data_IF_178736213973
#
_entry.id   IF_178736213973
#
_cell.length_a   1.000
_cell.length_b   1.000
_cell.length_c   1.000
_cell.angle_alpha   90.00
_cell.angle_beta   90.00
_cell.angle_gamma   90.00
#
_symmetry.space_group_name_H-M   'P 1'
#
loop_
_entity.id
_entity.type
_entity.pdbx_description
1 polymer ?
#
# COMPACT_ATOMS: atom_id res chain seq x y z
N UNK A 1 -7.02 -27.28 -21.29
CA UNK A 1 -8.13 -27.21 -20.74
C UNK A 1 -7.54 -25.44 -20.37
N UNK A 2 -8.76 -24.42 -21.04
CA UNK A 2 -8.67 -23.24 -21.00
C UNK A 2 -8.84 -22.12 -19.97
N UNK A 3 -7.31 -21.65 -20.00
CA UNK A 3 -7.90 -20.41 -19.16
C UNK A 3 -8.05 -19.58 -19.11
N UNK A 4 -9.67 -19.48 -19.01
CA UNK A 4 -10.77 -18.79 -18.97
C UNK A 4 -10.32 -17.06 -19.16
N UNK A 5 -10.03 -16.32 -19.75
CA UNK A 5 -9.49 -14.63 -19.70
C UNK A 5 -10.52 -13.92 -18.55
N UNK A 6 -10.49 -13.40 -17.80
CA UNK A 6 -10.79 -11.94 -17.04
C UNK A 6 -10.81 -11.31 -18.08
N UNK A 7 -11.98 -11.07 -19.27
CA UNK A 7 -12.07 -10.37 -20.15
C UNK A 7 -12.93 -9.02 -19.99
N UNK A 8 -13.87 -8.69 -19.18
CA UNK A 8 -14.98 -7.56 -18.91
C UNK A 8 -14.83 -6.77 -18.13
N UNK A 9 -13.69 -6.27 -16.78
CA UNK A 9 -13.37 -5.13 -15.99
C UNK A 9 -12.30 -4.37 -16.31
N UNK A 10 -11.12 -4.90 -17.20
CA UNK A 10 -10.32 -3.97 -17.06
C UNK A 10 -10.49 -3.01 -18.09
N UNK A 11 -10.56 -1.85 -17.44
CA UNK A 11 -10.12 -0.50 -17.90
C UNK A 11 -9.06 -0.15 -19.15
N UNK A 12 -9.49 0.55 -20.56
CA UNK A 12 -8.42 0.38 -21.42
C UNK A 12 -7.35 1.09 -21.49
N UNK A 13 -6.93 1.81 -20.76
CA UNK A 13 -5.49 1.69 -20.54
C UNK A 13 -4.10 1.22 -20.56
N UNK A 14 -3.78 1.18 -21.41
CA UNK A 14 -2.51 0.86 -21.87
C UNK A 14 -1.00 0.21 -20.56
N UNK A 15 -1.58 0.81 -19.31
CA UNK A 15 -0.69 0.92 -18.47
C UNK A 15 -1.06 0.41 -16.69
N UNK A 16 -2.34 -0.51 -16.87
CA UNK A 16 -2.99 -1.07 -15.81
C UNK A 16 -1.79 -2.88 -15.50
N UNK A 17 -1.02 -2.64 -14.74
CA UNK A 17 -0.21 -3.07 -13.98
C UNK A 17 -0.72 -3.39 -12.98
N UNK A 18 -1.26 -5.06 -12.77
CA UNK A 18 -1.90 -5.57 -11.48
C UNK A 18 -1.12 -5.71 -10.63
N UNK A 19 -0.81 -5.07 -9.16
CA UNK A 19 0.46 -5.61 -8.61
C UNK A 19 0.11 -5.94 -7.70
N UNK A 20 -0.03 -7.37 -6.92
CA UNK A 20 0.13 -8.32 -5.67
C UNK A 20 -1.66 -7.95 -5.30
N UNK A 21 -2.43 -9.29 -5.29
CA UNK A 21 -4.03 -9.25 -5.07
C UNK A 21 -3.47 -9.80 -3.37
N UNK A 22 -4.61 -9.40 -2.49
CA UNK A 22 -5.12 -10.23 -1.29
C UNK A 22 -6.30 -10.77 -1.61
N UNK A 23 -6.43 -11.92 -1.06
CA UNK A 23 -7.53 -13.00 -0.65
C UNK A 23 -7.94 -12.94 0.95
N UNK A 24 -9.35 -12.54 1.05
CA UNK A 24 -9.86 -12.70 2.40
C UNK A 24 -10.96 -13.21 2.13
N UNK A 25 -11.88 -13.40 3.82
CA UNK A 25 -12.93 -13.72 3.27
C UNK A 25 -13.88 -13.01 4.46
N UNK A 26 -14.96 -12.49 3.65
CA UNK A 26 -15.37 -11.31 4.52
C UNK A 26 -17.32 -12.22 4.95
N UNK A 27 -18.06 -11.73 5.90
CA UNK A 27 -18.95 -12.47 6.33
C UNK A 27 -20.20 -11.04 6.42
N UNK A 28 -20.71 -11.17 5.34
CA UNK A 28 -21.78 -10.10 4.65
C UNK A 28 -23.41 -11.02 5.58
N UNK A 29 -23.99 -10.54 5.92
CA UNK A 29 -25.79 -11.06 6.52
C UNK A 29 -25.38 -12.57 6.50
N UNK A 30 -24.72 -12.82 7.60
CA UNK A 30 -23.97 -14.67 7.85
C UNK A 30 -23.83 -15.29 6.43
N UNK A 31 -23.75 -14.77 5.42
CA UNK A 31 -23.33 -15.39 4.40
C UNK A 31 -21.89 -15.02 4.22
N UNK A 32 -20.87 -16.26 3.84
CA UNK A 32 -19.27 -15.93 3.98
C UNK A 32 -18.79 -15.49 2.52
N UNK A 33 -18.20 -14.61 2.04
CA UNK A 33 -17.84 -14.13 0.72
C UNK A 33 -16.38 -14.10 0.91
N UNK A 34 -16.10 -14.83 -0.21
CA UNK A 34 -14.50 -14.59 -0.68
C UNK A 34 -14.21 -13.74 -1.72
N UNK A 35 -13.33 -12.70 -1.02
CA UNK A 35 -13.03 -11.73 -1.89
C UNK A 35 -11.38 -11.65 -2.36
N UNK A 36 -11.01 -11.31 -3.79
CA UNK A 36 -9.77 -10.73 -4.02
C UNK A 36 -9.57 -9.56 -4.02
N UNK A 37 -8.68 -8.99 -3.62
CA UNK A 37 -8.76 -7.42 -3.64
C UNK A 37 -7.21 -7.01 -4.25
N UNK A 38 -7.13 -6.42 -5.21
CA UNK A 38 -6.07 -5.54 -6.14
C UNK A 38 -6.02 -4.14 -5.96
N UNK A 39 -4.85 -3.48 -5.92
CA UNK A 39 -4.59 -2.23 -5.84
C UNK A 39 -3.68 -1.85 -7.28
N UNK A 40 -4.67 -1.20 -8.18
CA UNK A 40 -3.70 -0.66 -9.50
C UNK A 40 -2.59 0.45 -9.87
N UNK A 41 -1.86 1.00 -10.74
CA UNK A 41 -1.13 1.73 -11.08
C UNK A 41 -1.70 3.14 -11.10
N UNK A 42 -3.27 2.86 -11.74
CA UNK A 42 -3.95 3.53 -12.36
C UNK A 42 -4.64 4.33 -10.28
N UNK A 43 -4.54 4.18 -9.38
CA UNK A 43 -4.50 4.36 -8.05
C UNK A 43 -6.16 4.05 -7.26
N UNK A 44 -6.62 2.97 -8.20
CA UNK A 44 -7.85 2.23 -8.46
C UNK A 44 -7.59 1.03 -7.05
N UNK A 45 -8.43 0.67 -6.49
CA UNK A 45 -8.37 -0.52 -5.47
C UNK A 45 -9.51 -1.31 -6.42
N UNK A 46 -9.68 -2.65 -6.39
CA UNK A 46 -10.60 -3.77 -6.54
C UNK A 46 -10.89 -4.81 -5.99
N UNK A 47 -12.37 -4.99 -5.34
CA UNK A 47 -12.56 -6.41 -4.74
C UNK A 47 -13.74 -6.98 -5.85
N UNK A 48 -12.99 -7.90 -6.09
CA UNK A 48 -13.85 -9.28 -6.72
C UNK A 48 -14.37 -10.04 -5.93
N UNK A 49 -15.28 -10.68 -5.98
CA UNK A 49 -15.90 -11.86 -6.03
C UNK A 49 -14.83 -13.13 -6.37
N UNK A 50 -13.82 -13.90 -5.46
CA UNK A 50 -13.09 -14.97 -6.03
C UNK A 50 -13.79 -16.04 -6.82
N UNK A 51 -14.58 -16.48 -6.72
CA UNK A 51 -15.51 -17.80 -7.33
C UNK A 51 -15.45 -17.53 -8.70
N UNK A 52 -16.24 -16.04 -9.12
CA UNK A 52 -16.64 -15.64 -10.48
C UNK A 52 -16.38 -14.57 -10.95
N UNK A 53 -15.67 -13.78 -10.46
CA UNK A 53 -14.71 -11.97 -10.30
C UNK A 53 -15.64 -11.41 -10.48
N UNK A 54 -16.67 -11.18 -10.23
CA UNK A 54 -17.69 -10.18 -10.26
C UNK A 54 -17.48 -9.45 -9.49
N UNK A 55 -17.67 -8.15 -9.57
CA UNK A 55 -17.03 -6.73 -9.14
C UNK A 55 -17.97 -6.85 -7.60
N UNK A 56 -17.18 -6.61 -6.79
CA UNK A 56 -17.99 -5.95 -5.73
C UNK A 56 -18.18 -4.89 -5.25
N UNK A 57 -16.86 -3.83 -5.05
CA UNK A 57 -16.28 -2.59 -5.48
C UNK A 57 -15.57 -2.07 -5.74
N UNK A 58 -15.14 -0.88 -6.54
CA UNK A 58 -14.03 -0.52 -6.73
C UNK A 58 -13.64 1.10 -6.00
N UNK A 59 -12.76 1.85 -5.82
CA UNK A 59 -12.35 2.85 -4.97
C UNK A 59 -11.28 3.11 -5.64
N UNK A 60 -11.08 4.75 -6.39
CA UNK A 60 -9.97 5.58 -6.63
C UNK A 60 -9.36 5.92 -4.65
N UNK A 61 -8.40 4.80 -4.94
CA UNK A 61 -7.40 5.19 -3.06
C UNK A 61 -6.85 6.80 -3.70
N UNK A 62 -6.35 6.70 -4.47
CA UNK A 62 -5.64 8.25 -5.04
C UNK A 62 -5.29 7.93 -6.53
N UNK A 63 -4.49 9.41 -6.65
CA UNK A 63 -4.17 9.18 -8.16
C UNK A 63 -3.46 7.99 -8.52
N UNK A 64 -3.39 8.13 -10.08
CA UNK A 64 -2.62 7.26 -10.89
C UNK A 64 -1.16 8.23 -11.28
N UNK A 65 -0.33 7.16 -11.41
CA UNK A 65 0.87 7.82 -11.97
C UNK A 65 1.98 7.02 -12.65
N UNK A 66 2.95 7.50 -13.34
CA UNK A 66 3.91 6.55 -14.00
C UNK A 66 4.57 5.65 -13.03
N UNK A 67 5.02 6.26 -11.89
CA UNK A 67 5.57 5.32 -10.78
C UNK A 67 4.53 4.27 -10.02
N UNK A 68 3.21 4.71 -10.28
CA UNK A 68 1.98 4.31 -9.69
C UNK A 68 1.04 5.16 -8.82
N UNK A 69 0.29 4.55 -8.72
CA UNK A 69 -0.92 5.23 -7.97
C UNK A 69 -1.07 3.86 -6.32
N UNK A 70 -1.54 3.24 -5.95
CA UNK A 70 -1.28 1.50 -5.45
C UNK A 70 0.05 0.72 -6.20
N UNK A 71 1.53 0.97 -5.99
CA UNK A 71 2.22 0.41 -6.34
C UNK A 71 2.73 -0.72 -6.23
N UNK A 72 2.96 -1.02 -5.03
CA UNK A 72 3.61 -2.10 -4.52
C UNK A 72 2.51 -3.17 -3.46
N UNK A 73 1.31 -3.38 -4.16
CA UNK A 73 -0.03 -4.32 -3.22
C UNK A 73 -0.68 -3.76 -1.95
N UNK A 74 -0.90 -4.78 -1.66
CA UNK A 74 -2.40 -4.32 -0.12
C UNK A 74 -1.69 -5.05 0.94
N UNK A 75 -2.02 -5.09 2.03
CA UNK A 75 -2.23 -5.80 3.24
C UNK A 75 -4.06 -5.86 4.07
N UNK A 76 -3.77 -6.77 4.57
CA UNK A 76 -5.78 -6.91 5.14
C UNK A 76 -5.58 -7.33 6.72
N UNK A 77 -5.96 -6.75 7.58
CA UNK A 77 -6.21 -7.49 8.75
C UNK A 77 -8.07 -8.06 8.82
N UNK A 78 -8.05 -8.30 8.04
CA UNK A 78 -9.52 -8.47 7.30
C UNK A 78 -10.97 -7.78 7.16
N UNK A 79 -11.22 -6.53 7.60
CA UNK A 79 -11.75 -5.54 8.12
C UNK A 79 -11.49 -4.68 7.24
N UNK A 80 -10.42 -4.23 7.20
CA UNK A 80 -9.62 -3.47 6.44
C UNK A 80 -8.67 -3.77 5.17
N UNK A 81 -8.80 -3.10 4.04
CA UNK A 81 -7.59 -3.38 3.59
C UNK A 81 -6.87 -1.51 3.13
N UNK A 82 -5.19 -1.99 3.05
CA UNK A 82 -4.11 -1.44 3.33
C UNK A 82 -3.52 -1.11 2.14
N UNK A 83 -3.11 0.04 1.69
CA UNK A 83 -2.30 0.32 0.40
C UNK A 83 -1.64 1.81 0.21
N UNK A 84 -0.41 2.05 -0.26
CA UNK A 84 0.19 3.02 -0.29
C UNK A 84 -0.27 3.52 -1.71
N UNK A 85 -0.19 4.91 -1.70
CA UNK A 85 -0.13 5.46 -3.45
C UNK A 85 1.19 6.56 -3.49
N UNK A 86 1.67 6.47 -4.49
CA UNK A 86 3.06 6.73 -4.26
C UNK A 86 2.76 8.48 -4.98
N UNK A 87 2.23 8.92 -5.57
CA UNK A 87 1.41 10.19 -6.04
C UNK A 87 2.86 10.60 -6.74
N UNK A 88 3.29 10.51 -7.93
CA UNK A 88 4.71 10.44 -8.07
C UNK A 88 4.31 11.69 -9.61
N UNK A 89 3.24 12.26 -9.62
CA UNK A 89 2.98 13.32 -10.82
C UNK A 89 2.57 14.25 -9.44
N UNK A 90 2.92 14.26 -8.32
CA UNK A 90 2.83 15.22 -7.40
C UNK A 90 1.06 16.31 -7.29
N UNK A 91 0.33 15.59 -7.60
CA UNK A 91 -1.27 16.16 -7.23
C UNK A 91 -1.38 16.55 -6.10
N UNK A 92 -2.20 17.58 -6.13
CA UNK A 92 -2.88 18.18 -4.98
C UNK A 92 -3.65 17.07 -4.36
N UNK A 93 -3.28 15.79 -3.25
CA UNK A 93 -4.82 15.18 -2.88
C UNK A 93 -5.67 15.65 -1.67
N UNK A 94 -6.60 15.56 -0.80
CA UNK A 94 -6.94 15.77 -0.06
C UNK A 94 -7.54 14.66 1.04
N UNK A 95 -6.47 14.90 2.18
CA UNK A 95 -6.24 13.12 2.77
C UNK A 95 -7.76 12.96 4.16
N UNK A 96 -8.46 12.21 4.49
CA UNK A 96 -9.41 11.74 4.90
C UNK A 96 -8.94 11.15 6.40
N UNK A 97 -9.67 11.70 7.17
CA UNK A 97 -10.34 12.58 7.79
C UNK A 97 -9.76 13.99 7.86
N UNK A 98 -8.82 14.27 8.40
CA UNK A 98 -8.15 15.51 8.25
C UNK A 98 -8.32 16.50 7.28
N UNK A 99 -8.47 16.19 6.04
CA UNK A 99 -8.90 17.72 5.66
C UNK A 99 -7.43 18.35 4.58
N UNK A 100 -6.59 17.75 5.51
CA UNK A 100 -5.15 18.24 5.09
C UNK A 100 -4.64 17.71 3.37
N UNK A 101 -3.55 18.35 2.69
CA UNK A 101 -3.14 18.54 1.30
C UNK A 101 -2.21 18.01 1.43
N UNK A 102 -1.53 17.23 0.51
CA UNK A 102 -0.75 16.71 0.42
C UNK A 102 -0.11 16.66 -1.30
N UNK A 103 0.88 16.93 -1.71
CA UNK A 103 1.38 16.29 -2.71
C UNK A 103 2.40 15.25 -3.41
N UNK A 104 2.66 14.96 -1.95
CA UNK A 104 3.97 13.06 -1.77
C UNK A 104 2.82 11.90 -1.87
N UNK A 105 2.86 11.00 -1.86
CA UNK A 105 2.83 9.85 -1.62
C UNK A 105 1.83 9.75 -0.02
N UNK A 106 1.67 8.82 0.34
CA UNK A 106 0.47 8.77 1.05
C UNK A 106 -0.57 6.86 1.65
N UNK A 107 -0.43 6.85 2.02
CA UNK A 107 -1.03 5.33 2.96
C UNK A 107 -2.49 5.73 3.02
N UNK A 108 -3.12 4.54 2.77
CA UNK A 108 -4.65 4.90 2.75
C UNK A 108 -5.46 3.33 3.13
N UNK A 109 -5.77 3.48 4.13
CA UNK A 109 -7.07 2.25 4.90
C UNK A 109 -8.41 2.09 4.06
N UNK A 110 -9.03 1.19 3.48
CA UNK A 110 -10.32 1.04 3.31
C UNK A 110 -11.12 -0.08 3.57
N UNK A 111 -12.47 0.57 3.40
CA UNK A 111 -13.39 -0.54 4.56
C UNK A 111 -13.18 -2.01 3.59
N UNK A 112 -12.49 -2.88 4.24
CA UNK A 112 -13.02 -4.19 3.24
C UNK A 112 -14.38 -4.67 2.65
N UNK A 113 -15.42 -4.20 3.14
CA UNK A 113 -16.56 -4.71 2.72
C UNK A 113 -17.29 -4.10 1.23
N UNK A 114 -17.21 -2.58 1.50
CA UNK A 114 -17.26 -1.33 0.80
C UNK A 114 -16.62 -0.70 0.20
N UNK A 115 -15.25 -1.16 0.39
CA UNK A 115 -14.64 -0.11 -0.24
C UNK A 115 -14.22 1.60 -0.03
N UNK A 116 -15.17 1.66 1.11
CA UNK A 116 -14.57 3.27 1.50
C UNK A 116 -13.54 3.69 2.32
N UNK A 117 -13.23 4.73 1.90
CA UNK A 117 -11.78 4.86 2.46
C UNK A 117 -12.06 5.33 4.15
N UNK A 118 -11.28 5.11 5.13
CA UNK A 118 -11.52 5.19 6.04
C UNK A 118 -10.31 6.16 6.92
N UNK A 119 -8.99 6.08 6.10
CA UNK A 119 -8.48 7.29 6.44
C UNK A 119 -7.62 7.29 5.60
N UNK A 120 -6.72 8.47 5.01
CA UNK A 120 -5.38 8.65 4.57
C UNK A 120 -4.14 9.45 5.14
N UNK A 121 -2.94 9.00 5.18
CA UNK A 121 -1.61 9.69 6.18
C UNK A 121 -0.96 10.08 5.07
N UNK A 122 -0.41 11.13 5.04
CA UNK A 122 0.53 11.88 4.35
C UNK A 122 2.17 10.61 4.60
N UNK A 123 2.83 10.83 3.40
CA UNK A 123 4.22 10.29 3.87
C UNK A 123 4.81 11.31 4.41
N UNK A 124 5.40 11.47 5.42
CA UNK A 124 6.58 12.32 6.04
C UNK A 124 7.72 13.06 4.78
N UNK A 125 8.10 14.00 4.76
CA UNK A 125 9.33 14.71 3.33
C UNK A 125 8.42 14.67 2.39
N UNK A 126 7.33 14.60 2.41
CA UNK A 126 6.22 14.34 0.87
C UNK A 126 7.00 13.65 -0.08
N UNK A 127 7.54 12.43 0.20
CA UNK A 127 8.08 11.55 -0.54
C UNK A 127 7.40 10.43 -1.14
N UNK A 128 7.34 9.19 -1.74
CA UNK A 128 6.98 8.35 -2.01
C UNK A 128 6.51 7.09 -1.03
N UNK A 129 6.09 6.51 -0.63
CA UNK A 129 5.38 5.69 0.09
C UNK A 129 5.93 4.02 -0.40
N UNK A 130 6.34 3.34 0.34
CA UNK A 130 6.16 1.94 0.10
C UNK A 130 5.66 0.77 0.45
N UNK A 131 5.76 -0.53 0.10
CA UNK A 131 4.77 -1.77 0.55
C UNK A 131 4.49 -1.49 1.95
N UNK A 132 3.25 -1.77 2.01
CA UNK A 132 2.34 -1.59 3.47
C UNK A 132 2.15 -3.47 3.67
N UNK A 133 2.48 -3.41 4.91
CA UNK A 133 2.67 -5.06 5.90
C UNK A 133 1.58 -4.51 7.29
N UNK A 134 0.38 -5.53 7.65
CA UNK A 134 -0.27 -5.15 8.55
C UNK A 134 -0.33 -5.94 9.73
N UNK A 135 -0.17 -5.98 10.96
CA UNK A 135 0.07 -7.23 12.03
C UNK A 135 -0.45 -6.44 13.60
N UNK A 136 -1.36 -7.20 14.18
CA UNK A 136 -1.87 -6.99 15.37
C UNK A 136 -2.18 -5.21 15.50
N UNK A 137 -3.09 -4.89 14.42
CA UNK A 137 -3.61 -3.64 14.92
C UNK A 137 -2.72 -2.85 13.66
N UNK A 138 -1.62 -2.81 13.67
CA UNK A 138 -0.52 -2.06 13.71
C UNK A 138 0.04 -1.71 11.87
N UNK A 139 0.13 -1.21 11.13
CA UNK A 139 0.73 -0.76 9.47
C UNK A 139 2.11 -0.54 9.98
N UNK A 140 2.91 -1.17 9.31
CA UNK A 140 3.91 -0.94 9.34
C UNK A 140 4.42 -0.49 7.68
N UNK A 141 5.25 0.22 7.78
CA UNK A 141 5.63 0.89 5.69
C UNK A 141 6.97 1.76 6.11
N UNK A 142 7.36 2.09 4.81
CA UNK A 142 8.60 2.62 4.54
C UNK A 142 8.20 4.18 3.94
N UNK A 143 9.43 4.19 3.32
CA UNK A 143 9.35 5.92 2.56
C UNK A 143 10.60 5.52 2.13
N UNK A 144 10.65 6.13 0.60
CA UNK A 144 11.77 6.39 -0.43
C UNK A 144 12.80 7.68 0.22
N UNK A 145 12.40 8.48 0.90
CA UNK A 145 13.45 9.53 1.64
C UNK A 145 14.40 9.03 1.30
N UNK A 146 15.35 9.83 1.34
CA UNK A 146 16.79 9.69 1.43
C UNK A 146 17.61 8.76 2.59
N UNK A 147 16.98 9.47 4.15
CA UNK A 147 17.26 8.74 5.17
C UNK A 147 16.50 7.16 5.65
N UNK A 148 15.43 6.75 4.99
CA UNK A 148 14.99 5.71 4.69
C UNK A 148 14.04 5.52 5.87
N UNK A 149 13.07 6.19 6.46
CA UNK A 149 12.44 5.69 7.57
C UNK A 149 11.51 4.93 7.49
N UNK A 150 11.16 4.08 8.64
CA UNK A 150 10.09 3.00 8.70
C UNK A 150 9.23 4.00 9.73
N UNK A 151 7.56 3.32 9.56
CA UNK A 151 6.99 3.84 10.27
C UNK A 151 6.02 2.83 10.65
N UNK A 152 5.50 2.87 11.98
CA UNK A 152 4.36 2.16 12.94
C UNK A 152 3.15 2.50 12.59
N UNK A 153 1.85 2.58 11.99
CA UNK A 153 1.15 3.22 12.21
C UNK A 153 -0.28 2.77 12.24
N UNK A 154 -1.17 3.43 13.14
CA UNK A 154 -2.18 2.87 14.09
C UNK A 154 -3.54 2.59 12.52
N UNK A 155 -3.28 1.05 12.70
CA UNK A 155 -4.30 0.67 11.36
C UNK A 155 -5.75 0.84 11.67
N UNK A 156 -5.79 1.71 12.81
CA UNK A 156 -7.85 2.30 12.97
C UNK A 156 -7.86 3.43 12.46
N UNK A 157 -7.08 4.48 12.95
CA UNK A 157 -6.28 5.93 12.87
C UNK A 157 -5.92 6.44 11.49
N UNK A 158 -4.51 5.72 11.60
CA UNK A 158 -4.04 6.52 10.54
C UNK A 158 -2.73 7.44 10.86
N UNK A 159 -2.83 6.94 12.32
CA UNK A 159 -1.72 7.67 13.25
C UNK A 159 -0.61 7.03 12.74
N UNK A 160 0.78 8.04 13.09
CA UNK A 160 1.90 7.57 13.19
C UNK A 160 2.20 7.28 14.29
N UNK A 161 2.78 6.03 14.85
CA UNK A 161 2.80 5.82 16.35
C UNK A 161 4.03 6.21 16.79
N UNK A 162 5.00 5.69 15.95
CA UNK A 162 6.87 5.48 15.65
C UNK A 162 7.37 5.59 14.43
N UNK A 163 8.41 5.84 14.55
CA UNK A 163 9.09 5.94 13.55
C UNK A 163 11.22 5.44 13.99
N UNK A 164 11.58 5.56 12.43
CA UNK A 164 13.07 4.88 12.48
C UNK A 164 13.80 5.62 11.78
N UNK A 165 15.13 6.14 11.34
CA UNK A 165 15.46 6.35 10.20
C UNK A 165 16.70 5.18 10.23
N UNK A 166 16.48 4.21 8.95
CA UNK A 166 17.74 3.58 8.77
C UNK A 166 18.56 3.76 7.91
N UNK A 167 19.03 4.94 7.63
CA UNK A 167 19.84 5.40 6.54
C UNK A 167 20.21 5.52 5.13
N UNK A 168 19.21 4.45 4.92
CA UNK A 168 19.10 3.75 3.54
C UNK A 168 17.63 4.17 2.96
N UNK A 169 17.41 4.84 1.88
CA UNK A 169 16.07 5.01 1.12
C UNK A 169 15.50 3.52 1.40
N UNK A 170 14.15 3.27 1.82
CA UNK A 170 13.15 2.37 2.01
C UNK A 170 12.25 1.89 0.53
N UNK A 171 13.06 1.15 -0.05
CA UNK A 171 12.02 0.36 -1.48
C UNK A 171 11.57 -0.86 -1.27
N UNK A 172 12.09 -1.88 -0.39
CA UNK A 172 11.45 -2.99 -0.25
C UNK A 172 10.33 -3.11 0.95
N UNK A 173 9.32 -3.84 1.10
CA UNK A 173 8.26 -4.33 2.20
C UNK A 173 9.08 -4.86 3.58
N UNK A 174 7.83 -4.56 4.65
CA UNK A 174 8.75 -5.54 6.05
C UNK A 174 8.18 -6.90 6.13
N UNK A 175 8.78 -7.76 6.42
CA UNK A 175 8.15 -8.38 6.83
C UNK A 175 7.84 -8.86 8.39
N UNK A 176 6.94 -9.36 9.15
CA UNK A 176 6.49 -9.63 10.32
C UNK A 176 7.04 -11.13 11.03
N UNK A 177 7.08 -11.48 11.71
CA UNK A 177 7.08 -12.59 12.30
C UNK A 177 7.86 -13.05 14.19
N UNK A 178 7.33 -13.67 14.59
CA UNK A 178 7.54 -13.55 16.16
C UNK A 178 7.72 -12.88 16.84
N UNK A 179 6.84 -11.49 17.02
CA UNK A 179 7.29 -10.30 17.75
C UNK A 179 8.06 -9.28 17.01
N UNK A 180 8.93 -10.12 15.97
CA UNK A 180 9.81 -9.23 14.95
C UNK A 180 9.33 -8.17 13.73
N UNK A 181 9.61 -7.00 13.09
CA UNK A 181 9.77 -6.95 12.11
C UNK A 181 11.40 -6.77 11.67
N UNK A 182 11.45 -7.43 10.22
CA UNK A 182 12.43 -7.24 9.32
C UNK A 182 12.31 -6.32 7.86
N UNK A 183 13.34 -5.45 7.72
CA UNK A 183 13.14 -4.48 6.74
C UNK A 183 15.07 -4.32 6.52
N UNK A 184 14.96 -4.70 4.97
CA UNK A 184 16.27 -4.59 4.31
C UNK A 184 16.14 -2.77 4.10
N UNK A 185 17.33 -2.13 4.17
CA UNK A 185 17.12 -0.89 3.37
C UNK A 185 18.40 -0.84 2.64
N UNK A 186 18.03 0.91 1.87
CA UNK A 186 18.84 0.67 0.66
C UNK A 186 17.93 0.40 -0.80
N UNK A 187 18.86 0.54 -1.90
CA UNK A 187 19.29 0.08 -3.26
C UNK A 187 19.71 0.31 -4.31
N UNK A 188 20.65 -0.90 -4.31
CA UNK A 188 22.36 -0.53 -4.82
C UNK A 188 22.58 -0.63 -6.11
N UNK A 189 21.35 -0.74 -7.03
CA UNK A 189 21.22 -1.05 -8.14
C UNK A 189 19.76 -0.46 -9.17
N UNK A 190 19.83 -0.27 -9.77
CA UNK A 190 19.05 0.60 -10.75
C UNK A 190 18.49 1.87 -10.83
N UNK A 191 17.12 1.95 -10.39
CA UNK A 191 16.70 3.74 -9.40
C UNK A 191 17.58 3.73 -7.94
N UNK A 192 17.90 3.35 -7.53
CA UNK A 192 18.89 3.46 -6.18
C UNK A 192 19.97 4.62 -7.06
N UNK A 193 20.48 4.06 -7.76
CA UNK A 193 21.96 4.75 -8.66
C UNK A 193 21.75 6.07 -9.56
N UNK A 194 20.68 6.47 -9.94
CA UNK A 194 20.75 7.13 -10.78
C UNK A 194 19.45 7.80 -10.49
N UNK A 195 18.62 8.07 -9.25
CA UNK A 195 17.37 8.84 -8.95
C UNK A 195 18.21 9.91 -8.11
N UNK A 196 18.04 11.31 -8.21
CA UNK A 196 18.41 11.87 -7.13
C UNK A 196 17.57 11.83 -5.81
N UNK A 197 18.35 12.05 -4.55
CA UNK A 197 17.42 11.83 -3.36
C UNK A 197 17.76 10.50 -2.56
N UNK A 198 17.35 9.65 -3.70
CA UNK A 198 17.63 7.82 -3.05
C UNK A 198 18.68 7.54 -3.03
N UNK A 199 18.89 6.94 -1.46
CA UNK A 199 20.37 6.64 -0.79
C UNK A 199 20.05 5.51 -0.60
N UNK A 200 21.17 4.96 -1.27
CA UNK A 200 22.08 2.96 -1.13
C UNK A 200 21.78 2.51 0.29
N UNK A 201 21.59 1.66 0.99
CA UNK A 201 21.80 0.89 1.93
C UNK A 201 22.16 -0.72 1.67
N UNK A 202 22.86 -1.08 2.40
CA UNK A 202 23.18 -2.72 2.62
C UNK A 202 23.14 -3.34 4.03
N UNK A 203 21.98 -2.76 4.63
CA UNK A 203 21.51 -3.54 6.17
C UNK A 203 20.47 -4.09 6.38
N UNK A 204 20.47 -5.18 6.96
CA UNK A 204 18.66 -6.10 7.66
C UNK A 204 19.05 -5.61 8.86
N UNK A 205 17.59 -4.69 9.18
CA UNK A 205 17.19 -4.53 10.21
C UNK A 205 16.08 -5.47 11.03
N UNK A 206 16.28 -6.00 12.33
CA UNK A 206 15.42 -6.21 13.43
C UNK A 206 14.17 -5.50 13.97
N UNK A 207 13.42 -5.16 14.24
CA UNK A 207 12.77 -4.71 15.99
C UNK A 207 11.80 -5.24 16.27
N UNK A 208 12.04 -5.86 17.36
CA UNK A 208 11.30 -6.77 18.23
C UNK A 208 10.88 -6.27 18.93
N UNK A 209 9.79 -7.01 20.05
CA UNK A 209 8.95 -6.35 21.25
C UNK A 209 9.71 -7.22 21.86
N UNK A 210 9.95 -6.61 23.64
CA UNK A 210 10.23 -7.54 24.34
C UNK A 210 9.14 -8.35 25.56
#
# INVERSE_FOLDING_TARGET
MMCGCLRAAICPLPTALLVRTRMLSLNANGTKLDIVVAVQKSGFAWALDRNNGALIWSTEAGPGSSLGGGTWGAATDKRRVYTNIANGNRQNVTLVPSNNVTTGGFWVAMDAHTGRILWSTATPHNSMSNPVTIANGVLFAGSVYRTGPIYAINGKTGEILWSYETGGSMYGGLSVSEGCIYVGNGYAVGLGTVTPGINAGTSLFAFCIE
#
